data_IF_400639129858
#
_entry.id   IF_400639129858
#
_cell.length_a   1.000
_cell.length_b   1.000
_cell.length_c   1.000
_cell.angle_alpha   90.00
_cell.angle_beta   90.00
_cell.angle_gamma   90.00
#
_symmetry.space_group_name_H-M   'P 1'
#
loop_
_entity.id
_entity.type
_entity.pdbx_description
1 polymer ?
#
# COMPACT_ATOMS: atom_id res chain seq x y z
N UNK A 1 24.22 35.22 4.47
CA UNK A 1 22.91 35.67 4.90
C UNK A 1 22.24 35.13 3.35
N UNK A 2 21.33 34.16 3.46
CA UNK A 2 20.54 33.83 1.99
C UNK A 2 20.13 35.09 1.37
N UNK A 3 19.96 35.32 0.18
CA UNK A 3 19.02 36.15 -0.71
C UNK A 3 17.48 36.21 -1.08
N UNK A 4 16.89 36.71 -0.46
CA UNK A 4 15.45 36.76 -1.00
C UNK A 4 15.30 35.45 -2.05
N UNK A 5 15.75 35.77 -3.33
CA UNK A 5 15.50 34.78 -4.45
C UNK A 5 15.72 33.49 -3.97
N UNK A 6 17.43 33.57 -3.33
CA UNK A 6 17.62 31.65 -2.51
C UNK A 6 16.48 31.23 -1.56
N UNK A 7 15.95 32.20 -0.99
CA UNK A 7 15.23 31.90 0.14
C UNK A 7 13.61 31.30 -0.64
N UNK A 8 13.50 31.81 -1.71
CA UNK A 8 11.97 31.66 -2.67
C UNK A 8 12.00 30.25 -3.15
N UNK A 9 13.29 30.28 -3.82
CA UNK A 9 13.68 29.00 -5.07
C UNK A 9 13.49 27.72 -3.94
N UNK A 10 14.68 27.84 -2.52
CA UNK A 10 14.35 26.45 -1.91
C UNK A 10 12.86 26.36 -1.16
N UNK A 11 12.02 27.11 -1.04
CA UNK A 11 10.42 27.04 -0.34
C UNK A 11 9.82 26.45 -1.59
N UNK A 12 9.86 27.04 -2.32
CA UNK A 12 9.88 26.45 -4.23
C UNK A 12 9.84 24.64 -3.94
N UNK A 13 11.40 24.49 -4.20
CA UNK A 13 11.58 23.06 -4.00
C UNK A 13 11.09 22.55 -2.95
N UNK A 14 11.03 23.01 -1.61
CA UNK A 14 10.59 21.94 -0.66
C UNK A 14 9.27 21.48 -0.39
N UNK A 15 8.49 22.68 -1.04
CA UNK A 15 7.00 22.89 -1.75
C UNK A 15 6.44 21.20 -2.66
N UNK A 16 7.64 20.96 -3.55
CA UNK A 16 7.44 20.63 -4.98
C UNK A 16 7.36 18.46 -4.45
N UNK A 17 8.40 18.85 -3.34
CA UNK A 17 8.92 17.64 -2.78
C UNK A 17 7.46 16.96 -1.65
N UNK A 18 7.43 17.99 -0.75
CA UNK A 18 6.08 17.69 -0.13
C UNK A 18 4.88 17.16 -1.38
N UNK A 19 4.37 17.92 -1.71
CA UNK A 19 3.66 17.52 -3.16
C UNK A 19 3.93 15.92 -3.75
N UNK A 20 4.66 16.06 -3.92
CA UNK A 20 5.38 14.76 -4.95
C UNK A 20 4.99 13.87 -3.73
N UNK A 21 5.50 14.11 -2.39
CA UNK A 21 5.08 13.00 -1.24
C UNK A 21 3.60 12.18 -1.00
N UNK A 22 3.30 13.69 -1.13
CA UNK A 22 1.57 13.63 -0.90
C UNK A 22 1.10 12.55 -2.20
N UNK A 23 1.39 12.66 -3.55
CA UNK A 23 0.96 12.06 -4.67
C UNK A 23 1.55 10.61 -4.38
N UNK A 24 2.35 10.45 -3.57
CA UNK A 24 2.15 8.94 -3.77
C UNK A 24 1.73 8.25 -2.33
N UNK A 25 1.96 8.87 -1.59
CA UNK A 25 0.94 8.25 -0.53
C UNK A 25 -0.62 8.48 -0.42
N UNK A 26 -1.32 9.17 -2.09
CA UNK A 26 -2.42 9.07 -1.82
C UNK A 26 -2.63 7.95 -3.03
N UNK A 27 -1.39 7.76 -4.01
CA UNK A 27 -1.36 6.16 -4.70
C UNK A 27 -1.53 5.07 -3.87
N UNK A 28 -1.21 4.84 -2.46
CA UNK A 28 -0.50 3.90 -1.59
C UNK A 28 -1.82 4.05 -1.38
N UNK A 29 -2.47 4.75 -0.76
CA UNK A 29 -3.85 4.48 -0.10
C UNK A 29 -4.77 4.40 -1.09
N UNK A 30 -4.85 4.46 -2.50
CA UNK A 30 -5.64 3.74 -3.82
C UNK A 30 -5.74 2.57 -3.64
N UNK A 31 -4.49 2.06 -3.84
CA UNK A 31 -4.01 0.47 -3.62
C UNK A 31 -4.66 -0.41 -2.03
N UNK A 32 -4.19 0.22 -1.34
CA UNK A 32 -4.78 -0.37 0.04
C UNK A 32 -6.48 -0.14 0.05
N UNK A 33 -6.77 0.77 -0.41
CA UNK A 33 -8.28 0.90 -0.61
C UNK A 33 -8.79 -0.47 -1.49
N UNK A 34 -8.38 -0.11 -2.89
CA UNK A 34 -8.67 -1.61 -3.52
C UNK A 34 -8.63 -3.08 -2.76
N UNK A 35 -7.26 -3.07 -2.44
CA UNK A 35 -7.29 -4.51 -1.47
C UNK A 35 -7.82 -4.68 -0.79
N UNK A 36 -8.60 -3.68 0.65
CA UNK A 36 -9.01 -4.05 1.48
C UNK A 36 -10.74 -4.11 0.98
N UNK A 37 -11.15 -3.91 0.36
CA UNK A 37 -12.26 -3.65 -0.63
C UNK A 37 -12.81 -4.84 -1.23
N UNK A 38 -11.57 -5.75 -1.70
CA UNK A 38 -11.98 -7.11 -2.62
C UNK A 38 -11.13 -8.03 -1.74
N UNK A 39 -10.71 -8.02 -0.78
CA UNK A 39 -9.99 -9.30 0.17
C UNK A 39 -11.02 -9.17 1.34
N UNK A 40 -11.68 -8.52 1.77
CA UNK A 40 -12.77 -8.55 3.08
C UNK A 40 -11.37 -9.13 4.22
N UNK A 41 -10.22 -7.87 4.53
CA UNK A 41 -9.32 -8.12 5.47
C UNK A 41 -9.53 -8.33 7.21
N UNK A 42 -11.35 -8.03 7.30
CA UNK A 42 -11.52 -8.26 8.86
C UNK A 42 -11.72 -9.89 8.89
N UNK A 43 -11.66 -10.89 8.08
CA UNK A 43 -11.70 -12.34 8.05
C UNK A 43 -10.35 -12.95 7.54
N UNK A 44 -9.48 -13.25 8.30
CA UNK A 44 -8.05 -14.52 8.39
C UNK A 44 -8.51 -15.26 6.82
N UNK A 45 -8.11 -15.73 5.86
CA UNK A 45 -7.82 -16.68 5.07
C UNK A 45 -7.62 -17.85 6.01
N UNK A 46 -8.22 -18.77 6.04
CA UNK A 46 -8.26 -20.30 6.23
C UNK A 46 -7.36 -21.35 4.91
N UNK A 47 -6.18 -21.48 5.21
CA UNK A 47 -6.23 -22.67 3.70
C UNK A 47 -6.89 -24.03 3.87
N UNK A 48 -7.27 -24.61 5.46
CA UNK A 48 -8.05 -25.67 5.46
C UNK A 48 -9.74 -25.52 4.59
N UNK A 49 -9.75 -24.12 4.82
CA UNK A 49 -11.23 -23.41 4.32
C UNK A 49 -11.33 -23.91 2.99
N UNK A 50 -10.03 -23.40 2.40
CA UNK A 50 -9.98 -22.85 0.67
C UNK A 50 -10.11 -25.06 0.45
N UNK A 51 -9.28 -25.95 1.06
CA UNK A 51 -9.44 -27.18 0.91
C UNK A 51 -10.46 -27.90 1.02
N UNK A 52 -11.20 -27.41 1.87
CA UNK A 52 -12.52 -28.41 2.36
C UNK A 52 -13.60 -27.65 1.79
N UNK A 53 -13.47 -26.10 0.94
CA UNK A 53 -14.33 -26.00 0.00
C UNK A 53 -14.05 -26.34 -1.46
N UNK A 54 -12.81 -26.59 -1.73
CA UNK A 54 -12.66 -27.68 -3.19
C UNK A 54 -13.12 -28.89 -2.85
N UNK A 55 -13.17 -29.92 -1.98
CA UNK A 55 -13.70 -31.01 -1.70
C UNK A 55 -14.91 -31.52 -0.96
N UNK A 56 -15.66 -30.26 -0.86
CA UNK A 56 -16.76 -30.37 -0.57
C UNK A 56 -17.92 -30.93 -1.51
N UNK A 57 -18.93 -31.91 -1.04
CA UNK A 57 -19.98 -32.38 -2.44
C UNK A 57 -21.06 -32.08 -2.57
N UNK A 58 -21.40 -31.34 -1.40
CA UNK A 58 -23.43 -30.87 -0.53
C UNK A 58 -22.79 -29.32 -0.88
N UNK A 59 -24.02 -28.44 -0.57
CA UNK A 59 -23.77 -27.16 -0.13
C UNK A 59 -23.41 -27.06 1.15
N UNK A 60 -23.78 -27.95 1.89
CA UNK A 60 -23.88 -28.08 3.52
C UNK A 60 -22.51 -28.33 4.08
N UNK A 61 -21.80 -28.70 3.23
CA UNK A 61 -20.02 -29.01 3.58
C UNK A 61 -18.96 -27.90 3.46
N UNK A 62 -19.82 -27.09 2.69
CA UNK A 62 -19.25 -25.32 2.14
C UNK A 62 -18.68 -24.74 3.49
N UNK A 63 -17.80 -24.40 3.58
CA UNK A 63 -17.71 -23.43 4.55
C UNK A 63 -17.88 -22.43 4.04
N UNK A 64 -17.99 -20.97 5.74
CA UNK A 64 -18.65 -20.05 5.11
C UNK A 64 -17.77 -19.11 4.48
N UNK A 65 -16.56 -19.26 4.78
CA UNK A 65 -15.43 -18.01 4.31
C UNK A 65 -14.78 -19.31 3.04
N UNK A 66 -15.24 -20.37 2.58
CA UNK A 66 -14.22 -21.70 1.37
C UNK A 66 -14.36 -20.34 0.42
N UNK A 67 -15.11 -19.51 -0.39
CA UNK A 67 -14.91 -18.50 -1.26
C UNK A 67 -13.91 -18.01 -1.28
N UNK A 68 -13.59 -16.75 -0.23
CA UNK A 68 -12.79 -16.13 0.25
C UNK A 68 -11.06 -16.78 0.28
N UNK A 69 -11.25 -17.76 1.31
CA UNK A 69 -10.08 -18.43 1.35
C UNK A 69 -9.42 -19.01 0.39
N UNK A 70 -10.47 -19.62 -0.95
CA UNK A 70 -9.85 -19.93 -2.29
C UNK A 70 -9.31 -18.62 -3.23
N UNK A 71 -9.78 -17.31 -2.74
CA UNK A 71 -9.34 -16.53 -4.25
C UNK A 71 -8.17 -15.82 -3.41
N UNK A 72 -8.24 -15.72 -1.79
CA UNK A 72 -6.42 -15.41 -1.28
C UNK A 72 -5.36 -16.20 -2.04
N UNK A 73 -5.77 -17.58 -1.68
CA UNK A 73 -5.05 -18.58 -2.20
C UNK A 73 -4.46 -18.59 -3.57
N UNK A 74 -5.37 -18.54 -4.85
CA UNK A 74 -5.25 -18.10 -5.97
C UNK A 74 -4.56 -16.78 -6.47
N UNK A 75 -5.10 -15.53 -5.41
CA UNK A 75 -4.57 -14.42 -6.34
C UNK A 75 -3.23 -13.99 -4.93
N UNK A 76 -2.71 -14.78 -4.02
CA UNK A 76 -2.15 -14.92 -3.43
C UNK A 76 -0.22 -13.85 -4.01
N UNK A 77 -0.17 -14.12 -4.98
CA UNK A 77 1.31 -13.26 -6.14
C UNK A 77 0.69 -12.37 -6.26
N UNK A 78 -0.48 -11.62 -6.58
CA UNK A 78 -1.42 -10.64 -6.63
C UNK A 78 -1.29 -9.62 -5.25
N UNK A 79 -1.99 -10.23 -4.47
CA UNK A 79 -1.59 -9.81 -3.10
C UNK A 79 -0.36 -8.91 -2.84
N UNK A 80 0.48 -10.04 -2.62
CA UNK A 80 1.88 -9.45 -2.33
C UNK A 80 2.39 -8.47 -3.29
N UNK A 81 1.89 -8.50 -4.45
CA UNK A 81 2.74 -7.64 -5.97
C UNK A 81 2.38 -6.12 -5.25
N UNK A 82 0.70 -6.20 -4.89
CA UNK A 82 0.02 -4.96 -4.06
C UNK A 82 0.59 -4.10 -3.26
N UNK A 83 1.03 -5.00 -2.42
CA UNK A 83 1.95 -4.81 -1.04
C UNK A 83 3.09 -4.31 -1.09
N UNK A 84 3.91 -5.05 -1.82
CA UNK A 84 5.13 -4.27 -2.61
C UNK A 84 5.07 -2.54 -3.06
N UNK A 85 3.99 -2.79 -4.15
CA UNK A 85 4.41 -1.38 -4.65
C UNK A 85 3.71 -0.33 -3.51
N UNK A 86 2.77 -0.99 -2.46
CA UNK A 86 2.53 0.02 -1.31
C UNK A 86 3.90 0.54 -0.93
N UNK A 87 4.56 -0.44 -0.14
CA UNK A 87 5.71 -0.43 0.53
C UNK A 87 6.70 0.43 -0.34
N UNK A 88 6.75 0.70 -1.68
CA UNK A 88 7.59 1.34 -2.48
C UNK A 88 7.53 2.80 -2.03
N UNK A 89 5.97 2.94 -2.46
CA UNK A 89 5.42 4.25 -2.15
C UNK A 89 5.52 5.46 -1.02
N UNK A 90 5.06 4.54 0.11
CA UNK A 90 5.21 4.48 1.21
C UNK A 90 6.92 4.97 1.79
N UNK A 91 7.57 4.46 1.28
CA UNK A 91 8.98 4.21 1.37
C UNK A 91 9.90 5.54 0.38
N UNK A 92 9.24 5.48 -1.06
CA UNK A 92 10.01 6.62 -1.15
C UNK A 92 8.98 8.14 -1.07
N UNK A 93 8.08 8.45 -0.37
CA UNK A 93 7.18 9.47 0.39
C UNK A 93 8.41 9.43 1.53
N UNK A 94 8.03 8.71 2.40
CA UNK A 94 9.37 8.96 3.98
C UNK A 94 10.72 9.45 3.19
N UNK A 95 11.48 9.53 2.39
CA UNK A 95 12.67 9.42 1.89
C UNK A 95 12.52 11.19 1.34
N UNK A 96 11.42 11.68 0.74
CA UNK A 96 10.99 12.97 0.11
C UNK A 96 10.76 13.87 1.40
N UNK A 97 9.90 13.44 2.17
CA UNK A 97 9.48 14.12 3.71
C UNK A 97 10.85 14.36 4.25
N UNK A 98 12.19 13.24 4.48
CA UNK A 98 12.89 13.21 5.63
C UNK A 98 14.12 14.48 4.90
N UNK A 99 14.07 14.43 3.40
CA UNK A 99 15.13 14.99 2.89
C UNK A 99 14.68 16.54 2.93
N UNK A 100 12.85 16.94 3.10
CA UNK A 100 12.80 18.37 3.72
C UNK A 100 12.63 18.43 4.74
N UNK A 101 12.59 17.41 5.83
CA UNK A 101 12.83 17.43 7.10
C UNK A 101 14.01 17.99 7.61
N UNK A 102 15.07 17.05 7.10
CA UNK A 102 16.58 17.36 7.91
C UNK A 102 17.12 18.80 6.53
N UNK A 103 16.16 19.64 6.20
CA UNK A 103 17.05 20.44 5.25
C UNK A 103 18.16 20.49 4.53
N UNK A 104 18.67 19.47 3.25
CA UNK A 104 19.97 19.73 2.92
C UNK A 104 21.03 19.79 3.99
N UNK A 105 21.20 18.69 4.32
CA UNK A 105 22.42 18.47 5.52
C UNK A 105 23.48 18.61 4.42
N UNK A 106 23.95 20.10 4.41
CA UNK A 106 25.19 20.80 4.01
C UNK A 106 25.91 20.16 4.78
N UNK A 107 26.79 19.04 4.46
CA UNK A 107 28.41 18.48 5.03
C UNK A 107 29.02 19.39 3.63
#
# INVERSE_FOLDING_TARGET
>A
MKTQEELKHELYMQTTEVENALVKLDKASLILGHWMNEYVFTERPDPGEAVKRWTARTPEEKPKNGDQSVKWFYEYSRIIGFIDIVQDYVFESKKLLEKVANGEKRE
#
